data_IF_007028502108
#
_entry.id   IF_007028502108
#
_cell.length_a   1.000
_cell.length_b   1.000
_cell.length_c   1.000
_cell.angle_alpha   90.00
_cell.angle_beta   90.00
_cell.angle_gamma   90.00
#
_symmetry.space_group_name_H-M   'P 1'
#
loop_
_entity.id
_entity.type
_entity.pdbx_description
1 polymer ?
#
# COMPACT_ATOMS: atom_id res chain seq x y z
N UNK A 1 -2.35 15.73 -3.06
CA UNK A 1 -2.04 16.72 -4.38
C UNK A 1 -3.17 17.17 -4.44
N UNK A 2 -3.98 18.23 -4.81
CA UNK A 2 -4.64 19.16 -5.28
C UNK A 2 -4.56 19.37 -6.56
N UNK A 3 -5.37 19.65 -7.68
CA UNK A 3 -5.17 20.78 -9.01
C UNK A 3 -6.26 20.67 -9.52
N UNK A 4 -6.79 21.52 -10.47
CA UNK A 4 -7.57 21.96 -11.53
C UNK A 4 -7.45 22.10 -13.05
N UNK A 5 -8.26 21.88 -13.67
CA UNK A 5 -8.27 22.42 -14.94
C UNK A 5 -9.13 23.71 -15.36
N UNK A 6 -9.13 24.32 -16.17
CA UNK A 6 -10.30 24.94 -16.82
C UNK A 6 -10.47 24.08 -18.03
N UNK A 7 -11.84 24.72 -18.48
CA UNK A 7 -12.89 23.35 -19.64
C UNK A 7 -13.58 24.98 -20.38
N UNK A 8 -13.32 25.00 -21.55
CA UNK A 8 -14.40 25.39 -22.02
C UNK A 8 -15.85 25.05 -22.56
N UNK A 9 -16.76 25.77 -22.92
CA UNK A 9 -17.99 25.57 -23.35
C UNK A 9 -18.22 24.45 -24.24
N UNK A 10 -17.29 23.96 -24.96
CA UNK A 10 -16.73 23.17 -26.19
C UNK A 10 -16.08 21.88 -25.88
N UNK A 11 -15.75 21.73 -24.60
CA UNK A 11 -14.43 20.51 -23.86
C UNK A 11 -13.40 20.93 -24.04
N UNK A 12 -12.60 21.69 -24.90
CA UNK A 12 -11.70 22.00 -24.68
C UNK A 12 -10.99 22.63 -23.42
N UNK A 13 -9.68 21.91 -22.87
CA UNK A 13 -9.36 22.20 -21.67
C UNK A 13 -8.44 23.65 -22.32
N UNK A 14 -8.37 24.63 -21.27
CA UNK A 14 -7.91 25.33 -21.54
C UNK A 14 -6.84 26.18 -20.29
N UNK A 15 -6.89 25.30 -19.11
CA UNK A 15 -5.42 25.82 -18.74
C UNK A 15 -5.68 24.40 -17.36
N UNK A 16 -4.34 24.62 -16.78
CA UNK A 16 -4.14 23.42 -15.83
C UNK A 16 -2.98 23.81 -14.74
N UNK A 17 -3.49 23.81 -13.69
CA UNK A 17 -2.81 24.35 -12.08
C UNK A 17 -2.98 23.78 -11.02
N UNK A 18 -2.01 23.45 -10.43
CA UNK A 18 -1.43 23.14 -8.85
C UNK A 18 -2.39 23.77 -7.84
N UNK A 19 -2.91 23.14 -7.03
CA UNK A 19 -3.65 24.10 -6.34
C UNK A 19 -3.49 23.82 -4.57
N UNK A 20 -2.50 23.15 -4.10
CA UNK A 20 -1.90 22.63 -2.61
C UNK A 20 -0.61 22.18 -2.95
N UNK A 21 0.05 22.13 -1.95
CA UNK A 21 1.60 21.90 -1.26
C UNK A 21 1.32 20.85 -0.60
N UNK A 22 2.03 19.80 -0.54
CA UNK A 22 1.98 18.85 0.56
C UNK A 22 2.37 19.13 1.82
N UNK A 23 2.06 18.08 3.20
CA UNK A 23 2.39 18.71 4.52
C UNK A 23 2.99 17.23 4.76
N UNK A 24 4.61 17.28 5.64
CA UNK A 24 4.68 16.16 6.36
C UNK A 24 4.60 16.57 7.75
N UNK A 25 4.18 15.12 8.47
CA UNK A 25 3.51 15.47 10.30
C UNK A 25 5.01 15.46 11.23
N UNK A 26 4.46 15.01 12.30
CA UNK A 26 5.58 14.94 13.81
C UNK A 26 5.65 13.34 14.16
N UNK A 27 6.96 13.08 14.66
CA UNK A 27 7.48 11.87 15.14
C UNK A 27 6.89 11.85 16.32
N UNK A 28 6.53 11.09 16.83
CA UNK A 28 6.17 10.97 18.19
C UNK A 28 6.65 9.47 18.69
N UNK A 29 7.79 9.67 19.58
CA UNK A 29 8.58 8.93 20.40
C UNK A 29 7.91 8.24 21.85
N UNK A 30 7.96 7.12 22.61
CA UNK A 30 8.17 6.98 23.42
C UNK A 30 9.40 6.13 24.28
N UNK A 31 10.30 7.60 24.98
CA UNK A 31 11.51 7.00 25.78
C UNK A 31 11.56 7.43 26.84
N UNK A 32 10.88 6.56 28.00
CA UNK A 32 10.56 6.80 28.91
C UNK A 32 9.37 7.81 29.18
N UNK A 33 9.76 9.33 28.44
CA UNK A 33 7.84 9.52 28.42
C UNK A 33 7.68 10.00 26.91
N UNK A 34 6.65 10.28 26.56
CA UNK A 34 6.58 11.36 25.10
C UNK A 34 7.47 12.28 24.09
N UNK A 35 8.03 11.96 23.38
CA UNK A 35 8.60 12.75 22.89
C UNK A 35 8.11 13.14 21.40
N UNK A 36 7.23 14.30 20.93
CA UNK A 36 7.06 14.44 19.48
C UNK A 36 8.16 15.79 19.10
N UNK A 37 8.57 15.20 17.73
CA UNK A 37 9.44 15.89 17.08
C UNK A 37 9.23 16.16 15.53
N UNK A 38 9.02 17.69 15.15
CA UNK A 38 8.77 18.33 14.31
C UNK A 38 9.66 17.76 13.01
N UNK A 39 8.85 17.37 11.64
CA UNK A 39 9.71 17.05 10.53
C UNK A 39 9.83 18.72 9.51
N UNK A 40 10.76 18.71 8.91
CA UNK A 40 11.38 19.78 8.17
C UNK A 40 10.83 19.63 6.41
N UNK A 41 9.81 20.27 6.50
CA UNK A 41 9.15 20.07 5.41
C UNK A 41 10.06 20.40 3.67
N UNK A 42 10.34 19.27 2.67
CA UNK A 42 11.15 20.28 1.99
C UNK A 42 9.80 20.44 0.43
N UNK A 43 10.26 21.27 -0.25
CA UNK A 43 9.50 21.83 -1.28
C UNK A 43 9.06 20.76 -2.07
N UNK A 44 8.09 20.94 -2.74
CA UNK A 44 7.27 19.48 -3.21
C UNK A 44 7.75 20.19 -4.74
N UNK A 45 7.87 19.18 -5.39
CA UNK A 45 8.16 18.57 -6.69
C UNK A 45 6.96 18.15 -7.68
N UNK A 46 6.77 19.47 -8.52
CA UNK A 46 6.10 19.78 -9.34
C UNK A 46 6.68 19.18 -10.63
N UNK A 47 5.81 18.35 -11.35
CA UNK A 47 6.09 17.97 -13.12
C UNK A 47 5.25 19.03 -13.56
N UNK A 48 5.95 19.34 -14.73
CA UNK A 48 4.49 20.05 -15.87
C UNK A 48 3.64 19.15 -15.96
N UNK A 49 2.10 20.02 -16.21
CA UNK A 49 1.06 18.89 -16.71
C UNK A 49 1.33 18.25 -17.40
N UNK A 50 0.84 16.84 -18.01
CA UNK A 50 0.71 16.50 -18.99
C UNK A 50 -0.38 16.40 -19.84
N UNK A 51 -0.56 16.82 -20.77
CA UNK A 51 -2.07 17.68 -21.58
C UNK A 51 -2.33 15.71 -22.72
N UNK A 52 -3.33 15.24 -22.12
CA UNK A 52 -4.03 14.45 -23.02
C UNK A 52 -5.26 14.68 -23.87
N UNK A 53 -5.85 14.01 -25.13
CA UNK A 53 -7.12 14.47 -25.63
C UNK A 53 -8.39 14.34 -24.46
N UNK A 54 -8.57 15.57 -23.87
CA UNK A 54 -9.85 15.33 -23.00
C UNK A 54 -9.20 15.52 -21.59
N UNK A 55 -8.11 15.33 -21.25
CA UNK A 55 -7.91 15.05 -19.74
C UNK A 55 -6.24 15.85 -19.43
N UNK A 56 -6.29 15.91 -17.99
CA UNK A 56 -4.63 16.56 -17.63
C UNK A 56 -3.83 15.41 -16.69
N UNK A 57 -2.87 15.19 -16.77
CA UNK A 57 -2.36 14.75 -15.38
C UNK A 57 -1.08 15.77 -15.16
N UNK A 58 -1.47 15.34 -13.74
CA UNK A 58 -0.68 16.00 -12.72
C UNK A 58 0.77 15.19 -11.88
N UNK A 59 1.57 15.68 -11.66
CA UNK A 59 2.74 14.44 -10.93
C UNK A 59 3.23 15.21 -9.69
N UNK A 60 3.21 14.65 -8.51
CA UNK A 60 3.59 15.86 -7.49
C UNK A 60 3.87 15.11 -6.35
N UNK A 61 5.30 15.03 -5.95
CA UNK A 61 6.09 14.94 -4.81
C UNK A 61 6.35 15.70 -3.87
N UNK A 62 5.38 15.22 -2.57
CA UNK A 62 5.36 15.85 -1.23
C UNK A 62 6.15 14.98 0.08
N UNK A 63 7.04 15.61 0.73
CA UNK A 63 7.12 14.90 1.98
C UNK A 63 8.58 16.14 2.51
N UNK A 64 9.66 15.20 3.39
CA UNK A 64 10.65 15.83 3.68
C UNK A 64 11.34 15.24 5.09
N UNK A 65 12.34 15.62 5.49
CA UNK A 65 13.03 14.81 6.61
C UNK A 65 12.06 14.96 8.05
N UNK A 66 12.46 13.43 8.25
CA UNK A 66 11.72 12.91 9.72
C UNK A 66 12.27 13.86 10.56
N UNK A 67 11.31 14.00 11.93
CA UNK A 67 11.68 14.63 13.12
C UNK A 67 13.05 13.72 14.08
N UNK A 68 13.48 12.31 13.61
CA UNK A 68 13.91 11.49 14.23
C UNK A 68 15.55 11.26 13.43
N UNK A 69 16.46 12.13 14.10
CA UNK A 69 17.67 11.66 13.60
C UNK A 69 18.46 10.37 13.97
N UNK A 70 18.40 9.70 12.84
CA UNK A 70 19.10 8.00 12.88
C UNK A 70 21.04 8.11 12.67
N UNK A 71 21.43 7.06 13.07
CA UNK A 71 22.68 6.89 12.83
C UNK A 71 23.00 6.36 11.65
N UNK A 72 23.60 6.90 10.81
CA UNK A 72 24.17 6.73 9.38
C UNK A 72 25.24 6.27 9.28
N UNK A 73 25.82 4.97 8.79
CA UNK A 73 27.17 4.55 8.11
C UNK A 73 27.48 5.47 6.95
N UNK A 74 28.83 6.29 7.14
CA UNK A 74 29.42 7.20 5.92
C UNK A 74 30.60 6.48 5.50
N UNK A 75 31.06 6.43 3.80
CA UNK A 75 32.69 5.76 3.35
C UNK A 75 33.41 6.79 3.97
N UNK A 76 32.86 7.78 4.57
CA UNK A 76 34.92 8.48 4.91
C UNK A 76 34.45 9.33 6.56
N UNK A 77 35.36 9.31 7.01
CA UNK A 77 35.24 10.42 8.30
C UNK A 77 34.41 11.16 8.12
N UNK A 78 33.17 11.58 9.62
CA UNK A 78 33.20 10.59 10.33
C UNK A 78 32.78 9.01 10.95
N UNK A 79 32.33 8.52 9.49
CA UNK A 79 32.07 6.89 9.55
C UNK A 79 30.60 6.92 9.84
N UNK A 80 30.11 7.82 10.92
CA UNK A 80 28.52 7.46 11.53
C UNK A 80 28.13 9.10 11.50
N UNK A 81 27.25 9.60 10.26
CA UNK A 81 26.51 11.02 10.72
C UNK A 81 24.96 10.52 11.48
N UNK A 82 24.46 11.58 12.04
CA UNK A 82 23.05 11.55 12.07
C UNK A 82 22.38 12.41 11.37
N UNK A 83 21.39 11.72 11.26
CA UNK A 83 20.72 12.65 10.08
C UNK A 83 19.06 11.70 10.20
N UNK A 84 17.87 13.09 10.01
CA UNK A 84 16.46 12.25 9.90
C UNK A 84 16.64 11.86 8.51
N UNK A 85 16.08 10.20 8.34
CA UNK A 85 15.90 9.88 6.98
C UNK A 85 14.86 10.72 6.33
N UNK A 86 14.68 10.63 4.90
CA UNK A 86 13.34 11.48 4.35
C UNK A 86 12.41 10.38 4.21
N UNK A 87 11.28 10.92 4.54
CA UNK A 87 9.87 10.19 3.86
C UNK A 87 8.93 10.79 2.86
N UNK A 88 8.80 10.82 1.73
CA UNK A 88 7.94 10.96 0.67
C UNK A 88 6.73 10.19 0.30
N UNK A 89 6.10 10.65 -0.38
CA UNK A 89 5.04 10.62 -1.47
C UNK A 89 4.37 10.87 -2.57
N UNK A 90 4.48 10.20 -3.93
CA UNK A 90 4.60 10.72 -5.25
C UNK A 90 3.35 10.37 -5.73
N UNK A 91 2.28 10.98 -5.93
CA UNK A 91 0.93 11.11 -6.33
C UNK A 91 0.64 11.35 -8.39
N UNK A 92 0.08 10.56 -8.75
CA UNK A 92 -0.44 11.51 -10.21
C UNK A 92 -2.20 11.55 -9.99
N UNK A 93 -2.46 12.58 -10.58
CA UNK A 93 -3.88 13.11 -10.30
C UNK A 93 -4.68 13.29 -11.74
N UNK A 94 -4.86 12.51 -12.70
CA UNK A 94 -5.45 12.81 -13.86
C UNK A 94 -7.24 13.23 -13.93
N UNK A 95 -7.23 14.58 -14.41
CA UNK A 95 -8.78 15.17 -14.01
C UNK A 95 -8.67 15.40 -15.87
N UNK A 96 -10.08 14.79 -16.37
CA UNK A 96 -10.82 14.76 -17.26
C UNK A 96 -11.76 15.92 -17.35
N UNK A 97 -12.36 16.23 -19.26
CA UNK A 97 -13.03 17.13 -19.20
C UNK A 97 -13.87 17.28 -18.23
N UNK A 98 -14.65 15.94 -18.64
CA UNK A 98 -16.31 15.54 -18.33
C UNK A 98 -16.32 15.79 -17.16
N UNK A 99 -15.17 16.03 -15.62
CA UNK A 99 -15.52 15.98 -14.20
C UNK A 99 -14.51 14.61 -13.80
N UNK A 100 -14.54 13.71 -14.20
CA UNK A 100 -13.81 12.58 -13.80
C UNK A 100 -12.62 12.57 -13.36
N UNK A 101 -12.19 12.28 -12.68
CA UNK A 101 -10.63 12.11 -11.73
C UNK A 101 -9.85 10.73 -11.62
N UNK A 102 -9.12 10.09 -12.11
CA UNK A 102 -7.99 9.01 -11.32
C UNK A 102 -6.86 9.46 -10.65
N UNK A 103 -6.20 8.89 -9.77
CA UNK A 103 -5.50 9.02 -9.35
C UNK A 103 -4.21 7.50 -8.65
N UNK A 104 -3.03 7.79 -8.83
CA UNK A 104 -2.04 6.54 -8.78
C UNK A 104 -1.01 7.11 -7.37
N UNK A 105 -0.58 6.25 -6.55
CA UNK A 105 0.22 6.38 -5.77
C UNK A 105 2.12 5.35 -6.86
N UNK A 106 2.63 6.43 -7.05
CA UNK A 106 3.76 6.29 -8.68
C UNK A 106 4.64 6.01 -7.17
N UNK A 107 4.96 6.79 -6.86
CA UNK A 107 6.15 6.57 -5.82
C UNK A 107 6.42 6.93 -4.48
N UNK A 108 7.01 6.23 -3.45
CA UNK A 108 6.58 6.63 -2.00
C UNK A 108 7.88 5.80 -1.03
N UNK A 109 8.73 6.29 -0.21
CA UNK A 109 9.39 5.72 0.79
C UNK A 109 9.14 4.67 1.20
N UNK A 110 9.94 3.74 1.20
CA UNK A 110 9.50 2.34 2.32
C UNK A 110 9.51 2.64 3.75
N UNK A 111 9.39 3.52 4.44
CA UNK A 111 8.45 3.36 5.64
C UNK A 111 8.24 5.33 5.36
N UNK A 112 7.60 5.76 6.75
CA UNK A 112 6.06 5.01 6.54
C UNK A 112 5.50 4.00 5.65
N UNK A 113 4.02 3.76 6.21
CA UNK A 113 3.19 3.12 5.58
C UNK A 113 2.47 4.28 4.90
N UNK A 114 1.96 4.79 3.28
CA UNK A 114 1.37 5.66 2.94
C UNK A 114 0.33 5.00 2.29
N UNK A 115 -0.90 6.41 2.64
CA UNK A 115 -2.50 5.43 2.64
C UNK A 115 -2.87 7.05 1.67
N UNK A 116 -3.62 6.73 0.53
CA UNK A 116 -4.21 7.50 0.17
C UNK A 116 -5.37 7.54 0.09
N UNK A 117 -6.13 8.80 0.16
CA UNK A 117 -7.27 9.40 0.64
C UNK A 117 -8.17 10.10 -0.69
N UNK A 118 -9.53 9.71 -1.98
CA UNK A 118 -9.67 10.67 -2.26
C UNK A 118 -10.82 12.05 -2.34
N UNK A 119 -11.27 12.52 -3.02
CA UNK A 119 -11.67 13.90 -2.59
C UNK A 119 -12.36 14.11 -1.40
N UNK A 120 -13.61 12.68 -1.23
CA UNK A 120 -14.37 12.65 -0.61
C UNK A 120 -13.85 12.17 1.11
N UNK A 121 -12.50 11.69 1.21
CA UNK A 121 -12.00 11.38 2.48
C UNK A 121 -12.20 9.89 2.63
N UNK A 122 -12.30 8.94 1.74
CA UNK A 122 -12.25 8.01 1.78
C UNK A 122 -10.83 7.36 1.21
N UNK A 123 -10.40 6.42 2.07
CA UNK A 123 -9.00 5.58 1.47
C UNK A 123 -9.51 4.35 0.18
N UNK A 124 -8.71 4.97 -0.62
CA UNK A 124 -8.62 4.34 -2.16
C UNK A 124 -7.23 3.39 -2.53
N UNK A 125 -6.36 3.84 -1.66
CA UNK A 125 -4.88 3.14 -1.72
C UNK A 125 -4.18 3.26 -0.53
N UNK A 126 -3.14 2.33 -0.89
CA UNK A 126 -2.31 2.20 0.43
C UNK A 126 -0.67 1.54 -0.21
N UNK A 127 0.20 2.08 0.25
CA UNK A 127 1.68 1.57 -0.05
C UNK A 127 1.78 -0.03 0.61
N UNK A 128 1.88 -1.14 -0.19
CA UNK A 128 2.09 -2.50 0.07
C UNK A 128 3.27 -3.18 0.88
N UNK A 129 4.32 -2.18 0.91
CA UNK A 129 5.60 -2.32 1.25
C UNK A 129 5.78 -1.34 2.67
N UNK A 130 6.42 -2.50 3.52
CA UNK A 130 7.16 -0.82 4.68
C UNK A 130 8.50 -2.03 5.07
N UNK A 131 10.04 -0.96 4.67
CA UNK A 131 11.00 -1.60 4.80
C UNK A 131 11.65 -0.54 5.77
N UNK A 132 11.69 -0.53 7.45
CA UNK A 132 12.00 0.35 8.26
C UNK A 132 13.82 0.51 8.31
N UNK A 133 14.65 -0.77 7.87
CA UNK A 133 15.82 -1.50 7.54
C UNK A 133 16.49 -0.22 6.55
N UNK A 134 15.63 -0.47 5.55
CA UNK A 134 16.53 0.06 4.18
C UNK A 134 15.95 1.48 4.18
N UNK A 135 14.78 2.02 4.63
CA UNK A 135 14.31 3.57 4.70
C UNK A 135 14.89 4.36 5.65
N UNK A 136 15.85 3.65 6.43
CA UNK A 136 17.28 4.20 7.43
C UNK A 136 18.17 4.28 7.48
N UNK A 137 18.58 3.84 6.60
CA UNK A 137 19.91 3.16 6.00
C UNK A 137 19.95 4.49 4.58
N UNK A 138 19.20 4.00 4.28
CA UNK A 138 18.98 4.75 2.31
C UNK A 138 18.95 6.13 1.85
N UNK A 139 17.16 6.54 2.23
CA UNK A 139 16.46 7.63 2.23
C UNK A 139 17.15 8.66 2.45
N UNK A 140 18.23 8.94 1.79
CA UNK A 140 18.96 10.22 2.16
C UNK A 140 19.52 10.68 0.67
N UNK A 141 19.85 12.19 0.71
CA UNK A 141 20.70 12.34 -0.81
C UNK A 141 19.97 11.94 -1.61
N UNK A 142 20.82 11.75 -2.92
CA UNK A 142 20.48 11.17 -3.97
C UNK A 142 19.35 9.75 -4.39
N UNK A 143 19.31 9.06 -2.81
CA UNK A 143 18.40 7.89 -2.64
C UNK A 143 16.82 8.89 -2.60
N UNK A 144 16.62 9.75 -3.00
CA UNK A 144 15.22 10.69 -2.56
C UNK A 144 14.97 11.54 -3.83
N UNK A 145 13.52 11.90 -4.13
CA UNK A 145 13.11 12.26 -5.09
C UNK A 145 13.42 13.96 -5.16
N UNK A 146 14.53 14.07 -3.85
CA UNK A 146 15.55 15.83 -3.81
C UNK A 146 16.51 15.80 -4.56
N UNK A 147 17.20 14.03 -4.84
CA UNK A 147 17.99 13.63 -5.87
C UNK A 147 17.84 13.80 -6.92
N UNK A 148 18.15 12.23 -7.49
CA UNK A 148 18.12 11.52 -8.33
C UNK A 148 17.33 10.36 -8.23
N UNK A 149 16.65 9.69 -7.58
CA UNK A 149 16.14 9.01 -7.26
C UNK A 149 14.55 8.56 -6.27
N UNK A 150 13.27 8.20 -7.69
CA UNK A 150 12.08 8.14 -6.76
C UNK A 150 12.19 6.43 -6.65
N UNK A 151 11.33 6.13 -5.56
CA UNK A 151 11.24 4.54 -5.40
C UNK A 151 9.66 4.09 -6.07
N UNK A 152 9.62 3.59 -6.61
CA UNK A 152 8.57 2.62 -7.09
C UNK A 152 7.24 2.28 -5.93
N UNK A 153 5.88 3.26 -6.15
CA UNK A 153 5.45 1.94 -5.22
C UNK A 153 4.39 0.79 -5.07
N UNK A 154 4.80 0.12 -4.45
CA UNK A 154 3.89 -1.11 -4.70
C UNK A 154 2.75 -1.20 -4.17
N UNK A 155 1.76 -1.03 -4.60
CA UNK A 155 0.19 -0.31 -4.47
C UNK A 155 -0.69 -1.77 -3.97
N UNK A 156 -1.07 -1.78 -2.97
CA UNK A 156 -2.44 -2.47 -2.84
C UNK A 156 -3.67 -2.00 -2.29
N UNK A 157 -4.58 -2.73 -2.87
CA UNK A 157 -6.18 -2.86 -2.33
C UNK A 157 -6.07 -2.25 -0.99
N UNK A 158 -7.10 -1.19 -0.58
CA UNK A 158 -7.37 -0.84 0.86
C UNK A 158 -8.33 -2.31 1.39
N UNK A 159 -8.21 -2.32 2.40
CA UNK A 159 -9.23 -3.65 3.42
C UNK A 159 -10.10 -2.98 3.85
N UNK A 160 -11.44 -3.91 3.54
CA UNK A 160 -12.32 -3.51 3.28
C UNK A 160 -13.09 -3.21 5.41
N UNK A 161 -13.60 -2.76 5.92
CA UNK A 161 -14.30 -2.17 7.18
C UNK A 161 -14.37 -3.33 7.90
N UNK A 162 -15.11 -4.81 7.29
CA UNK A 162 -14.67 -6.17 8.06
C UNK A 162 -13.38 -6.74 7.73
N UNK A 163 -12.86 -6.81 7.29
CA UNK A 163 -10.86 -6.66 7.38
C UNK A 163 -10.32 -6.01 8.35
N UNK A 164 -10.60 -4.55 8.11
CA UNK A 164 -10.07 -4.16 9.52
C UNK A 164 -10.70 -4.14 10.94
N UNK A 165 -11.92 -5.31 11.13
CA UNK A 165 -12.25 -5.27 12.44
C UNK A 165 -11.47 -6.64 12.88
N UNK A 166 -11.27 -7.71 11.58
CA UNK A 166 -11.01 -9.03 11.53
C UNK A 166 -9.24 -8.81 12.19
N UNK A 167 -8.88 -7.69 11.50
CA UNK A 167 -7.32 -7.25 11.99
C UNK A 167 -6.83 -6.99 13.30
N UNK A 168 -8.13 -6.05 13.68
CA UNK A 168 -8.13 -5.61 15.18
C UNK A 168 -8.29 -6.95 16.15
N UNK A 169 -9.29 -7.89 15.45
CA UNK A 169 -9.22 -9.25 16.36
C UNK A 169 -8.07 -10.02 16.33
N UNK A 170 -7.30 -10.37 15.55
CA UNK A 170 -6.01 -11.14 14.76
C UNK A 170 -5.42 -10.84 15.85
N UNK A 171 -4.81 -9.19 15.70
CA UNK A 171 -4.09 -8.12 16.53
C UNK A 171 -4.08 -8.24 18.21
N UNK A 172 -5.00 -7.92 18.84
CA UNK A 172 -5.61 -7.71 19.82
C UNK A 172 -6.69 -8.64 20.67
N UNK A 173 -7.05 -9.44 19.99
CA UNK A 173 -7.78 -10.45 19.99
C UNK A 173 -6.81 -11.80 21.96
N UNK A 174 -7.57 -12.51 22.57
CA UNK A 174 -7.07 -13.03 23.36
C UNK A 174 -5.66 -14.37 23.06
N UNK A 175 -5.78 -14.26 21.93
CA UNK A 175 -4.71 -15.45 21.53
C UNK A 175 -3.66 -14.11 20.68
N UNK A 176 -2.41 -14.76 21.56
CA UNK A 176 -1.16 -13.80 20.36
C UNK A 176 -0.80 -14.82 19.38
N UNK A 177 -0.81 -13.96 18.13
CA UNK A 177 -0.49 -14.49 16.77
C UNK A 177 0.54 -15.09 16.53
N UNK A 178 1.33 -16.22 15.93
CA UNK A 178 2.11 -17.02 15.39
C UNK A 178 2.82 -15.80 14.10
N UNK A 179 3.99 -14.92 14.44
CA UNK A 179 4.65 -14.18 12.86
C UNK A 179 5.02 -15.18 12.12
N UNK A 180 4.92 -15.19 10.88
CA UNK A 180 5.68 -15.63 9.95
C UNK A 180 6.47 -14.75 8.99
N UNK A 181 7.76 -14.59 8.71
CA UNK A 181 8.12 -14.38 7.56
C UNK A 181 8.34 -15.03 6.82
N UNK A 182 8.18 -14.83 5.31
CA UNK A 182 8.23 -15.10 4.04
C UNK A 182 8.98 -14.36 3.20
N UNK A 183 10.45 -15.27 2.39
CA UNK A 183 11.33 -14.43 1.18
C UNK A 183 10.26 -15.41 0.01
N UNK A 184 10.62 -13.77 -0.52
CA UNK A 184 9.95 -13.57 -1.94
C UNK A 184 10.25 -15.25 -2.95
N UNK A 185 9.24 -15.56 -3.31
CA UNK A 185 8.87 -17.11 -3.69
C UNK A 185 8.28 -17.87 -3.15
N UNK A 186 8.48 -17.55 -1.90
CA UNK A 186 8.28 -18.69 -0.60
C UNK A 186 6.74 -18.91 -0.54
N UNK A 187 6.10 -20.27 -0.44
CA UNK A 187 4.79 -20.72 -0.58
C UNK A 187 4.07 -20.47 0.97
N UNK A 188 3.26 -19.36 1.65
CA UNK A 188 2.35 -19.40 2.42
C UNK A 188 1.82 -20.77 2.51
N UNK A 189 1.12 -21.15 1.79
CA UNK A 189 0.25 -22.49 1.64
C UNK A 189 -0.42 -22.90 0.45
N UNK A 190 -0.53 -24.08 0.38
CA UNK A 190 -0.79 -24.71 -0.89
C UNK A 190 -2.42 -25.29 -1.45
N UNK A 191 -3.00 -25.22 -2.52
CA UNK A 191 -4.09 -25.60 -2.38
C UNK A 191 -4.42 -26.70 -1.87
N UNK A 192 -5.34 -27.33 -1.33
CA UNK A 192 -5.47 -28.69 -1.29
C UNK A 192 -4.96 -29.18 0.03
N UNK A 193 -3.75 -28.48 0.51
CA UNK A 193 -3.24 -28.62 1.93
C UNK A 193 -4.43 -28.73 2.91
N UNK A 194 -4.32 -29.67 4.06
CA UNK A 194 -4.94 -29.23 5.38
C UNK A 194 -4.70 -28.02 5.80
N UNK A 195 -5.64 -27.31 6.46
CA UNK A 195 -6.00 -25.38 6.56
C UNK A 195 -6.82 -25.45 7.59
N UNK A 196 -6.53 -25.51 9.03
CA UNK A 196 -7.53 -24.60 10.12
C UNK A 196 -7.25 -23.42 10.97
N UNK A 197 -6.25 -22.56 10.29
CA UNK A 197 -5.82 -21.18 10.71
C UNK A 197 -6.07 -20.20 9.53
N UNK A 198 -5.92 -19.23 9.67
CA UNK A 198 -6.24 -18.00 9.58
C UNK A 198 -4.86 -17.01 9.17
N UNK A 199 -4.62 -16.41 8.28
CA UNK A 199 -3.70 -15.54 7.97
C UNK A 199 -4.49 -13.88 7.89
N UNK A 200 -3.37 -12.98 8.30
CA UNK A 200 -3.42 -11.30 8.25
C UNK A 200 -1.94 -10.96 7.90
N UNK A 201 -1.97 -10.22 6.75
CA UNK A 201 -0.78 -10.15 6.24
C UNK A 201 -0.42 -8.99 6.59
N UNK A 202 0.38 -8.64 7.13
CA UNK A 202 0.72 -7.55 8.21
C UNK A 202 1.97 -7.05 7.29
N UNK A 203 2.77 -7.42 6.43
CA UNK A 203 3.39 -6.66 5.47
C UNK A 203 4.13 -7.05 4.28
N UNK A 204 3.98 -6.51 3.05
CA UNK A 204 4.16 -7.92 2.25
C UNK A 204 2.61 -7.90 1.03
N UNK A 205 3.56 -8.68 -0.28
CA UNK A 205 2.05 -8.64 -1.06
C UNK A 205 2.40 -10.28 -1.42
N UNK A 206 0.90 -10.89 -1.10
CA UNK A 206 0.63 -12.28 -1.97
C UNK A 206 0.04 -12.68 -2.93
N UNK A 207 0.54 -13.09 -3.62
CA UNK A 207 -0.12 -14.01 -4.81
C UNK A 207 -0.98 -14.86 -4.79
N UNK A 208 -2.46 -14.66 -4.74
CA UNK A 208 -3.38 -16.11 -4.50
C UNK A 208 -3.09 -16.61 -6.12
N UNK A 209 -2.80 -17.65 -5.79
CA UNK A 209 -3.26 -18.79 -7.41
C UNK A 209 -4.56 -19.51 -6.89
N UNK A 210 -5.34 -20.18 -7.84
CA UNK A 210 -6.23 -21.26 -7.84
C UNK A 210 -5.90 -21.95 -9.37
N UNK A 211 -5.89 -23.64 -9.33
CA UNK A 211 -5.51 -24.54 -9.71
C UNK A 211 -4.45 -23.69 -11.01
N UNK A 212 -3.30 -23.27 -10.56
CA UNK A 212 -2.33 -22.97 -11.39
C UNK A 212 -2.78 -21.43 -12.35
N UNK A 213 -4.04 -20.84 -11.92
CA UNK A 213 -3.89 -19.26 -12.75
C UNK A 213 -3.74 -18.51 -11.33
N UNK A 214 -2.89 -17.42 -11.59
CA UNK A 214 -3.20 -16.21 -10.13
C UNK A 214 -4.04 -15.38 -10.60
N UNK A 215 -4.85 -15.51 -9.54
CA UNK A 215 -6.42 -14.70 -9.60
C UNK A 215 -5.90 -13.43 -8.85
N UNK A 216 -4.94 -12.82 -8.31
CA UNK A 216 -5.29 -11.74 -7.27
C UNK A 216 -3.68 -11.59 -6.47
N UNK A 217 -3.60 -10.31 -6.24
CA UNK A 217 -2.60 -10.05 -5.77
C UNK A 217 -3.25 -9.20 -4.47
N UNK A 218 -3.12 -9.72 -2.99
CA UNK A 218 -3.11 -9.63 -1.67
C UNK A 218 -2.35 -8.49 -0.56
N UNK A 219 -2.78 -7.46 -0.39
CA UNK A 219 -1.41 -6.48 0.31
C UNK A 219 -1.80 -6.52 1.74
N UNK A 220 -1.31 -5.82 2.61
CA UNK A 220 -1.25 -5.74 3.98
C UNK A 220 -2.82 -5.59 4.48
N UNK A 221 -3.23 -6.02 5.87
CA UNK A 221 -4.54 -6.06 6.03
C UNK A 221 -5.19 -7.26 5.61
N UNK A 222 -4.82 -7.00 4.55
CA UNK A 222 -5.80 -8.96 3.98
C UNK A 222 -6.03 -9.85 5.02
N UNK A 223 -6.71 -10.37 5.20
CA UNK A 223 -7.35 -12.15 5.97
C UNK A 223 -7.49 -13.02 4.58
N UNK A 224 -6.78 -13.77 5.15
CA UNK A 224 -6.56 -15.14 3.90
C UNK A 224 -6.95 -16.11 4.85
N UNK A 225 -7.77 -16.95 4.52
CA UNK A 225 -7.52 -19.10 4.60
C UNK A 225 -9.15 -19.14 5.33
N UNK A 226 -10.19 -18.11 5.39
CA UNK A 226 -11.33 -18.76 5.89
C UNK A 226 -11.90 -19.30 4.76
N UNK A 227 -11.94 -19.64 3.32
CA UNK A 227 -12.45 -20.76 2.70
C UNK A 227 -12.11 -22.07 3.04
N UNK A 228 -10.95 -21.80 3.63
CA UNK A 228 -10.27 -23.99 4.03
C UNK A 228 -11.20 -23.79 4.97
N UNK A 229 -11.42 -23.37 5.87
CA UNK A 229 -12.11 -22.97 7.32
C UNK A 229 -13.74 -23.38 6.93
N UNK A 230 -14.21 -22.96 5.84
CA UNK A 230 -15.92 -22.94 5.59
C UNK A 230 -16.12 -24.21 5.25
N UNK A 231 -14.91 -24.56 4.12
CA UNK A 231 -15.39 -25.74 3.24
C UNK A 231 -13.92 -27.05 3.39
N UNK A 232 -14.32 -27.34 4.53
CA UNK A 232 -14.16 -28.75 4.81
C UNK A 232 -12.73 -28.82 5.40
N UNK A 233 -12.09 -27.69 5.66
CA UNK A 233 -10.80 -27.64 5.81
C UNK A 233 -9.21 -27.71 5.23
N UNK A 234 -9.96 -27.69 3.91
CA UNK A 234 -8.55 -27.46 2.53
C UNK A 234 -8.40 -26.59 1.90
N UNK A 235 -7.23 -26.15 2.15
CA UNK A 235 -6.79 -24.82 1.20
C UNK A 235 -7.69 -24.84 -0.38
N UNK A 236 -8.01 -23.72 -0.48
CA UNK A 236 -9.01 -23.38 -1.63
C UNK A 236 -7.83 -22.58 -2.73
N UNK A 237 -6.41 -22.50 -2.21
CA UNK A 237 -5.86 -21.51 -2.85
C UNK A 237 -4.55 -21.85 -2.77
N UNK A 238 -3.21 -21.40 -3.30
CA UNK A 238 -2.09 -21.34 -3.09
C UNK A 238 -1.63 -19.79 -2.58
N UNK A 239 -1.46 -19.51 -1.30
CA UNK A 239 -0.73 -18.56 -1.54
C UNK A 239 1.02 -18.33 -1.72
N UNK A 240 1.34 -17.13 -2.69
CA UNK A 240 2.80 -17.00 -2.51
C UNK A 240 3.20 -15.82 -2.35
N UNK A 241 4.70 -15.67 -1.65
CA UNK A 241 4.91 -14.09 -1.39
C UNK A 241 5.93 -13.61 -2.77
N UNK A 242 5.10 -12.74 -3.37
CA UNK A 242 5.52 -12.04 -4.12
C UNK A 242 6.84 -11.01 -3.96
N UNK A 243 6.78 -10.26 -2.75
CA UNK A 243 7.76 -9.84 -2.20
C UNK A 243 8.27 -10.42 -0.83
N UNK A 244 9.00 -9.95 0.55
CA UNK A 244 9.40 -10.16 1.43
C UNK A 244 7.63 -9.97 2.21
N UNK A 245 7.41 -11.24 2.85
CA UNK A 245 6.21 -11.07 3.88
C UNK A 245 6.43 -10.88 5.40
N UNK A 246 5.79 -10.38 5.91
CA UNK A 246 4.86 -10.73 7.29
C UNK A 246 3.84 -10.98 7.78
N UNK A 247 3.67 -12.22 8.25
CA UNK A 247 2.03 -12.79 8.03
C UNK A 247 2.06 -12.91 9.81
N UNK A 248 0.23 -12.77 10.35
CA UNK A 248 0.38 -13.47 11.51
C UNK A 248 -0.66 -14.68 11.23
N UNK A 249 -0.45 -15.74 11.83
CA UNK A 249 -1.22 -16.89 11.78
C UNK A 249 -1.95 -17.06 13.34
N UNK A 250 -3.45 -17.66 13.28
CA UNK A 250 -4.35 -17.80 14.38
C UNK A 250 -4.59 -18.80 14.02
N UNK A 251 -5.12 -19.53 14.98
CA UNK A 251 -6.42 -20.53 14.85
C UNK A 251 -7.62 -20.05 14.64
N UNK A 252 -8.65 -20.56 13.30
CA UNK A 252 -9.85 -19.72 13.18
C UNK A 252 -10.96 -19.66 14.31
N UNK A 253 -10.66 -20.45 14.81
CA UNK A 253 -11.80 -20.74 16.35
C UNK A 253 -11.84 -19.58 16.97
N UNK A 254 -10.60 -18.41 16.93
CA UNK A 254 -10.49 -17.51 17.62
C UNK A 254 -11.08 -16.50 16.81
N UNK A 255 -11.69 -16.60 15.74
CA UNK A 255 -12.62 -15.98 15.20
C UNK A 255 -14.15 -16.12 14.71
N UNK A 256 -14.99 -15.75 15.18
CA UNK A 256 -16.41 -15.60 14.68
C UNK A 256 -16.84 -16.34 13.45
N UNK A 257 -17.32 -17.92 13.06
CA UNK A 257 -18.06 -18.14 12.01
C UNK A 257 -18.57 -17.20 10.78
N UNK A 258 -19.70 -16.34 11.41
CA UNK A 258 -20.51 -15.36 10.34
C UNK A 258 -19.58 -14.32 10.25
N UNK A 259 -18.42 -13.51 10.59
CA UNK A 259 -17.63 -13.13 10.00
C UNK A 259 -16.72 -13.65 8.87
N UNK A 260 -16.59 -15.06 9.21
CA UNK A 260 -15.41 -15.13 7.89
C UNK A 260 -16.26 -15.84 7.02
N UNK A 261 -17.71 -16.09 7.10
CA UNK A 261 -19.00 -16.33 5.87
C UNK A 261 -19.31 -15.13 5.14
N UNK A 262 -18.90 -13.86 5.74
CA UNK A 262 -19.48 -12.67 5.43
C UNK A 262 -17.79 -12.40 4.18
N UNK A 263 -16.61 -12.62 5.02
CA UNK A 263 -15.41 -12.37 4.04
C UNK A 263 -15.49 -13.29 2.85
N UNK A 264 -15.94 -14.57 3.11
CA UNK A 264 -15.73 -15.77 2.18
C UNK A 264 -16.77 -14.66 0.86
N UNK A 265 -18.36 -14.33 1.15
CA UNK A 265 -18.93 -13.76 0.01
C UNK A 265 -18.26 -12.32 -0.73
N UNK A 266 -17.44 -11.43 0.25
CA UNK A 266 -16.48 -9.96 0.25
C UNK A 266 -15.58 -10.52 -1.30
N UNK A 267 -14.68 -11.67 -0.93
CA UNK A 267 -13.48 -12.12 -1.63
C UNK A 267 -14.33 -12.47 -2.89
N UNK A 268 -15.30 -13.68 -2.80
CA UNK A 268 -16.05 -14.51 -4.63
C UNK A 268 -16.29 -13.18 -5.29
N UNK A 269 -16.92 -12.04 -4.80
CA UNK A 269 -17.30 -11.00 -5.61
C UNK A 269 -15.95 -10.07 -6.40
N UNK A 270 -14.69 -10.02 -5.82
CA UNK A 270 -13.69 -9.37 -6.20
C UNK A 270 -13.19 -10.53 -6.83
N UNK A 271 -13.64 -11.56 -7.14
CA UNK A 271 -12.55 -13.09 -7.64
C UNK A 271 -13.54 -13.15 -9.14
N UNK A 272 -14.61 -13.10 -8.94
CA UNK A 272 -15.44 -12.83 -10.09
C UNK A 272 -14.98 -11.29 -10.82
N UNK A 273 -15.58 -10.40 -10.28
CA UNK A 273 -15.33 -9.08 -11.13
C UNK A 273 -13.60 -8.79 -11.79
N UNK A 274 -12.48 -9.70 -11.27
CA UNK A 274 -11.57 -9.79 -12.19
C UNK A 274 -11.34 -11.08 -13.23
N UNK A 275 -12.54 -11.51 -13.27
CA UNK A 275 -12.66 -12.33 -14.25
C UNK A 275 -13.16 -11.43 -15.50
N UNK A 276 -14.16 -10.97 -15.31
CA UNK A 276 -14.83 -10.06 -16.32
C UNK A 276 -14.21 -8.53 -16.95
N UNK A 277 -13.14 -8.33 -16.28
CA UNK A 277 -11.78 -7.00 -16.65
C UNK A 277 -10.67 -7.79 -17.04
N UNK A 278 -10.09 -9.36 -17.21
CA UNK A 278 -9.65 -10.00 -18.15
C UNK A 278 -10.33 -10.47 -19.38
N UNK A 279 -11.73 -10.76 -19.50
CA UNK A 279 -12.20 -10.61 -20.25
C UNK A 279 -12.43 -9.37 -21.57
N UNK A 280 -12.48 -8.49 -20.83
CA UNK A 280 -12.98 -7.33 -21.68
C UNK A 280 -10.97 -6.81 -22.15
N UNK A 281 -10.12 -7.62 -21.35
CA UNK A 281 -8.82 -7.35 -22.10
C UNK A 281 -7.79 -7.99 -22.85
N UNK A 282 -8.60 -9.19 -23.77
CA UNK A 282 -7.92 -9.66 -24.80
C UNK A 282 -8.70 -9.58 -25.75
N UNK A 283 -7.47 -8.92 -26.56
CA UNK A 283 -7.59 -8.82 -28.49
C UNK A 283 -8.19 -10.28 -28.50
N UNK A 284 -8.81 -10.23 -29.28
CA UNK A 284 -9.22 -11.42 -30.43
C UNK A 284 -8.10 -11.58 -31.04
N UNK A 285 -7.05 -12.43 -31.34
CA UNK A 285 -6.05 -12.95 -32.29
C UNK A 285 -5.47 -14.37 -31.82
#
# INVERSE_FOLDING_TARGET
>A
LRAAIEVADDGTITGAEYLAGGRIGTTTLRVGAELIVAAVSMPDRQAEPELGDGWVRFKQTAGGRTGVPMPRPVPRPPFVQYRAPTAWTTLELTIFADGRSEHRLVGASMFPRHWVYDSEGALVAKSGLIDMKEWSGKAFGSHTPWGDEDSPAFVTAVETALERELANIVMRGAGRPKIRTLRTGEVLTRQGDAGDELFLLLDGVLVVDVDGTEWAEVGPGAVLGERAVLEGGRRTSTLTARTPCRVAAVPAEQIDRDKLVQLAVGHRREMTGHIDIVAEQSPES
#
